data_IF_216864955052
#
_entry.id   IF_216864955052
#
_cell.length_a   1.000
_cell.length_b   1.000
_cell.length_c   1.000
_cell.angle_alpha   90.00
_cell.angle_beta   90.00
_cell.angle_gamma   90.00
#
_symmetry.space_group_name_H-M   'P 1'
#
loop_
_entity.id
_entity.type
_entity.pdbx_description
1 polymer ?
#
# COMPACT_ATOMS: atom_id res chain seq x y z
N UNK A 1 6.93 -11.58 20.31
CA UNK A 1 7.32 -10.87 19.04
C UNK A 1 8.38 -10.24 18.94
N UNK A 2 9.77 -10.34 18.21
CA UNK A 2 10.82 -9.36 17.63
C UNK A 2 10.75 -8.24 16.99
N UNK A 3 10.17 -7.10 17.27
CA UNK A 3 10.31 -5.62 16.90
C UNK A 3 11.73 -4.95 16.52
N UNK A 4 12.38 -5.41 15.38
CA UNK A 4 13.56 -4.31 15.30
C UNK A 4 12.84 -3.51 14.50
N UNK A 5 13.51 -2.22 15.19
CA UNK A 5 13.15 -0.87 14.96
C UNK A 5 14.41 -0.35 14.21
N UNK A 6 14.31 -0.22 12.70
CA UNK A 6 15.22 0.52 11.92
C UNK A 6 14.36 1.96 11.78
N UNK A 7 15.55 3.46 12.30
CA UNK A 7 15.05 4.58 12.25
C UNK A 7 15.05 5.06 10.49
N UNK A 8 13.95 5.29 10.34
CA UNK A 8 13.67 6.28 8.73
C UNK A 8 14.90 6.03 8.20
N UNK A 9 14.67 5.13 6.42
CA UNK A 9 15.40 5.20 5.81
C UNK A 9 14.69 5.54 4.18
N UNK A 10 14.26 6.97 4.77
CA UNK A 10 14.58 8.34 3.13
C UNK A 10 15.09 9.72 3.89
N UNK A 11 16.61 9.27 4.07
CA UNK A 11 17.32 10.46 4.72
C UNK A 11 17.69 11.06 3.40
N UNK A 12 17.67 12.66 3.11
CA UNK A 12 17.71 13.31 2.36
C UNK A 12 18.96 12.91 1.04
N UNK A 13 20.28 12.00 1.78
CA UNK A 13 20.87 11.35 0.55
C UNK A 13 20.25 10.14 -0.15
N UNK A 14 18.46 9.88 -0.01
CA UNK A 14 18.08 9.01 -0.95
C UNK A 14 16.87 9.71 -1.90
N UNK A 15 15.90 10.50 -0.94
CA UNK A 15 15.07 11.07 -1.52
C UNK A 15 14.90 12.65 -1.26
N UNK A 16 14.86 13.95 -1.85
CA UNK A 16 15.32 15.06 -1.75
C UNK A 16 14.64 15.93 -3.16
N UNK A 17 14.93 16.98 -2.61
CA UNK A 17 14.08 17.99 -3.66
C UNK A 17 15.56 18.11 -4.50
N UNK A 18 15.39 17.91 -5.97
CA UNK A 18 16.51 17.86 -6.85
C UNK A 18 17.46 16.64 -6.91
N UNK A 19 16.55 15.42 -5.68
CA UNK A 19 17.16 14.16 -5.85
C UNK A 19 16.15 12.65 -5.98
N UNK A 20 16.17 12.52 -7.12
CA UNK A 20 15.21 11.11 -7.30
C UNK A 20 15.98 9.95 -6.87
N UNK A 21 15.03 8.80 -6.81
CA UNK A 21 15.68 7.86 -6.10
C UNK A 21 16.26 6.87 -8.03
N UNK A 22 17.30 6.36 -7.97
CA UNK A 22 17.82 5.97 -9.25
C UNK A 22 17.43 4.44 -9.54
N UNK A 23 16.43 3.89 -8.71
CA UNK A 23 15.69 2.51 -8.84
C UNK A 23 14.39 2.58 -7.63
N UNK A 24 13.76 1.67 -7.76
CA UNK A 24 12.93 1.04 -6.73
C UNK A 24 13.06 0.33 -5.71
N UNK A 25 14.15 -0.21 -5.41
CA UNK A 25 14.60 -0.80 -4.49
C UNK A 25 14.74 -0.23 -3.23
N UNK A 26 14.65 -1.09 -2.24
CA UNK A 26 14.91 -1.12 -0.94
C UNK A 26 16.73 -0.33 -0.87
N UNK A 27 16.20 0.77 -0.39
CA UNK A 27 17.86 1.70 -0.07
C UNK A 27 19.03 0.59 1.32
N UNK A 28 20.08 1.00 0.61
CA UNK A 28 20.96 0.29 1.21
C UNK A 28 20.78 -1.29 1.17
N UNK A 29 21.21 -1.52 2.43
CA UNK A 29 21.25 -3.16 3.44
C UNK A 29 19.87 -3.80 3.78
N UNK A 30 18.85 -2.73 3.36
CA UNK A 30 17.61 -3.09 3.85
C UNK A 30 17.19 -4.54 3.19
N UNK A 31 17.46 -4.50 2.22
CA UNK A 31 17.07 -6.28 1.08
C UNK A 31 17.48 -7.39 1.76
N UNK A 32 18.61 -6.89 1.95
CA UNK A 32 19.55 -8.06 2.87
C UNK A 32 19.05 -8.23 4.35
N UNK A 33 18.84 -7.51 4.80
CA UNK A 33 18.42 -7.54 6.46
C UNK A 33 16.69 -8.43 6.17
N UNK A 34 16.08 -7.62 5.61
CA UNK A 34 15.02 -8.24 5.39
C UNK A 34 15.13 -9.48 4.77
N UNK A 35 15.75 -10.08 3.94
CA UNK A 35 16.22 -11.42 3.40
C UNK A 35 16.52 -12.33 4.52
N UNK A 36 17.36 -11.70 5.52
CA UNK A 36 18.33 -12.29 6.65
C UNK A 36 17.00 -12.96 7.81
N UNK A 37 16.37 -11.75 8.14
CA UNK A 37 15.05 -11.91 8.63
C UNK A 37 14.18 -12.73 8.48
N UNK A 38 13.76 -13.08 7.08
CA UNK A 38 13.02 -14.15 6.25
C UNK A 38 14.07 -15.51 6.35
N UNK A 39 15.07 -15.27 6.11
CA UNK A 39 15.44 -16.38 6.42
C UNK A 39 15.79 -17.47 7.89
N UNK A 40 16.26 -16.35 8.78
CA UNK A 40 16.05 -16.91 9.61
C UNK A 40 15.23 -17.14 10.89
N UNK A 41 14.05 -16.52 10.49
CA UNK A 41 12.67 -16.36 11.33
C UNK A 41 12.27 -18.36 10.78
N UNK A 42 12.20 -18.99 12.40
CA UNK A 42 11.50 -20.62 12.47
C UNK A 42 10.03 -20.21 11.49
N UNK A 43 9.88 -21.41 10.74
CA UNK A 43 8.39 -21.90 10.20
C UNK A 43 7.21 -21.64 10.49
N UNK A 44 7.35 -21.60 11.80
CA UNK A 44 6.33 -21.47 12.97
C UNK A 44 6.08 -19.98 13.62
N UNK A 45 6.94 -18.99 12.99
CA UNK A 45 6.50 -17.32 13.03
C UNK A 45 6.64 -16.85 11.99
N UNK A 46 5.71 -15.84 11.95
CA UNK A 46 5.29 -15.01 10.76
C UNK A 46 6.26 -13.37 11.00
N UNK A 47 6.12 -13.22 10.28
CA UNK A 47 6.78 -11.80 10.03
C UNK A 47 6.02 -10.87 9.84
N UNK A 48 5.74 -9.86 10.14
CA UNK A 48 4.72 -8.22 9.59
C UNK A 48 6.38 -7.54 9.53
N UNK A 49 5.57 -6.86 7.61
CA UNK A 49 7.01 -6.19 7.70
C UNK A 49 5.88 -4.58 7.38
N UNK A 50 6.59 -3.37 8.05
CA UNK A 50 6.44 -2.21 8.27
C UNK A 50 7.23 -1.12 7.26
N UNK A 51 5.96 -0.02 6.35
CA UNK A 51 7.01 0.11 5.68
C UNK A 51 6.54 1.81 5.58
N UNK A 52 7.92 2.51 5.66
CA UNK A 52 8.21 3.91 5.69
C UNK A 52 9.09 4.36 4.59
N UNK A 53 8.30 5.22 3.65
CA UNK A 53 8.60 5.23 2.45
C UNK A 53 8.11 6.62 1.80
N UNK A 54 8.23 7.94 0.72
CA UNK A 54 7.81 8.60 0.17
C UNK A 54 6.69 8.14 -1.17
N UNK A 55 7.07 6.53 -1.89
CA UNK A 55 6.38 6.08 -3.23
C UNK A 55 6.49 4.66 -2.53
N UNK A 56 6.31 4.21 -3.75
CA UNK A 56 7.10 2.77 -4.10
C UNK A 56 8.16 2.05 -3.96
N UNK A 57 7.98 0.90 -3.33
CA UNK A 57 9.54 0.24 -3.23
C UNK A 57 9.09 -1.02 -3.80
N UNK A 58 9.97 -1.72 -4.20
CA UNK A 58 10.08 -3.21 -5.18
C UNK A 58 10.11 -3.88 -3.49
N UNK A 59 9.14 -4.81 -3.16
CA UNK A 59 8.78 -5.73 -2.23
C UNK A 59 8.49 -7.22 -2.62
N UNK A 60 8.09 -7.16 -3.93
CA UNK A 60 7.80 -8.25 -4.21
C UNK A 60 8.30 -9.80 -4.32
N UNK A 61 9.76 -9.55 -3.43
CA UNK A 61 10.34 -10.60 -2.50
C UNK A 61 9.89 -10.74 -1.42
N UNK A 62 9.26 -10.12 -1.04
CA UNK A 62 8.49 -10.40 0.48
C UNK A 62 7.07 -10.37 0.43
N UNK A 63 6.06 -9.95 -0.58
CA UNK A 63 4.74 -10.18 -0.58
C UNK A 63 4.13 -11.35 -1.08
N UNK A 64 5.34 -12.45 -1.67
CA UNK A 64 5.40 -13.50 -2.37
C UNK A 64 5.81 -14.35 -1.24
N UNK A 65 6.35 -13.86 -0.18
CA UNK A 65 6.96 -14.94 0.84
C UNK A 65 5.64 -15.60 1.77
N UNK A 66 5.48 -16.96 2.20
CA UNK A 66 4.82 -17.64 2.73
C UNK A 66 5.20 -16.94 4.57
N UNK A 67 6.22 -16.75 4.81
CA UNK A 67 7.16 -16.06 6.35
C UNK A 67 5.96 -14.25 6.48
N UNK A 68 5.87 -13.78 5.50
CA UNK A 68 5.66 -12.44 5.49
C UNK A 68 4.02 -12.44 5.73
N UNK A 69 3.57 -12.33 6.55
CA UNK A 69 1.86 -12.58 6.74
C UNK A 69 0.99 -11.07 6.66
N UNK A 70 1.87 -9.99 6.97
CA UNK A 70 1.09 -8.54 6.64
C UNK A 70 2.44 -7.43 5.89
N UNK A 71 1.77 -6.77 5.52
CA UNK A 71 2.45 -5.72 4.83
C UNK A 71 1.64 -4.31 5.41
N UNK A 72 2.00 -3.90 6.15
CA UNK A 72 1.74 -2.33 6.49
C UNK A 72 2.33 -1.26 6.17
N UNK A 73 1.99 -0.47 4.70
CA UNK A 73 2.47 0.81 4.13
C UNK A 73 2.10 2.08 4.99
N UNK A 74 3.10 2.74 5.38
CA UNK A 74 2.62 4.00 6.51
C UNK A 74 3.06 4.96 5.85
N UNK A 75 3.81 5.32 4.93
CA UNK A 75 4.40 6.11 3.84
C UNK A 75 5.27 7.16 5.44
N UNK A 76 4.79 8.32 5.26
CA UNK A 76 5.58 9.41 6.31
C UNK A 76 4.45 9.65 7.44
N UNK A 77 4.16 8.72 8.07
CA UNK A 77 4.01 9.69 9.33
C UNK A 77 4.08 10.01 10.24
N UNK A 78 3.80 11.11 10.99
CA UNK A 78 4.19 12.23 12.42
C UNK A 78 4.13 11.16 13.20
N UNK A 79 4.46 12.31 13.95
CA UNK A 79 4.72 11.65 15.67
C UNK A 79 3.59 11.23 16.42
N UNK A 80 2.65 10.70 15.65
CA UNK A 80 1.86 9.59 16.42
C UNK A 80 1.49 8.62 15.38
N UNK A 81 2.64 8.00 14.68
CA UNK A 81 2.76 6.79 13.93
C UNK A 81 2.59 5.44 14.95
N UNK A 82 3.58 5.71 15.81
CA UNK A 82 3.54 4.69 16.99
C UNK A 82 2.39 4.22 17.74
N UNK A 83 1.59 5.00 18.11
CA UNK A 83 0.48 5.15 18.71
C UNK A 83 -0.65 4.63 17.70
N UNK A 84 -0.75 4.86 16.71
CA UNK A 84 -1.37 4.78 15.34
C UNK A 84 -1.11 3.45 15.17
N UNK A 85 -0.01 2.46 14.87
CA UNK A 85 0.50 1.54 14.32
C UNK A 85 0.46 0.32 15.53
N UNK A 86 0.16 1.10 16.86
CA UNK A 86 -0.55 0.11 17.85
C UNK A 86 -1.74 -0.12 18.11
N UNK A 87 -2.54 0.60 18.02
CA UNK A 87 -4.13 0.45 17.99
C UNK A 87 -4.59 -0.48 16.56
N UNK A 88 -3.99 -0.31 15.45
CA UNK A 88 -4.11 -1.02 14.06
C UNK A 88 -3.72 -2.34 14.06
N UNK A 89 -2.48 -2.69 14.84
CA UNK A 89 -1.44 -4.16 15.00
C UNK A 89 -2.30 -4.52 16.02
N UNK A 90 -2.82 -4.08 17.07
CA UNK A 90 -3.31 -4.43 18.25
C UNK A 90 -4.82 -4.88 18.28
N UNK A 91 -6.00 -4.14 17.35
CA UNK A 91 -6.85 -4.35 17.18
C UNK A 91 -7.35 -4.02 18.95
N UNK A 92 -7.25 -2.59 19.28
CA UNK A 92 -7.10 -3.17 21.28
C UNK A 92 -7.92 -1.75 21.20
N UNK A 93 -7.82 -0.55 20.39
CA UNK A 93 -9.11 0.32 20.45
C UNK A 93 -10.01 0.57 19.49
N UNK A 94 -11.19 0.74 19.83
CA UNK A 94 -12.14 0.94 18.80
C UNK A 94 -12.43 0.15 17.53
N UNK A 95 -12.15 -1.15 17.76
CA UNK A 95 -11.67 -1.72 16.92
C UNK A 95 -11.04 -1.05 15.49
N UNK A 96 -10.09 -0.53 15.81
CA UNK A 96 -9.14 -0.10 14.51
C UNK A 96 -8.49 -0.62 13.79
N UNK A 97 -8.92 -0.56 12.41
CA UNK A 97 -8.78 -1.50 11.59
C UNK A 97 -8.00 -0.63 10.52
N UNK A 98 -7.43 -1.18 9.40
CA UNK A 98 -6.64 0.12 8.47
C UNK A 98 -7.88 -0.16 7.28
N UNK A 99 -7.93 1.11 7.57
CA UNK A 99 -8.94 2.13 6.18
C UNK A 99 -8.43 2.54 5.03
N UNK A 100 -6.55 2.54 5.05
CA UNK A 100 -6.32 3.21 3.91
C UNK A 100 -6.01 2.35 2.43
N UNK A 101 -6.03 3.33 1.46
CA UNK A 101 -6.15 2.99 0.32
C UNK A 101 -5.62 3.67 -0.68
N UNK A 102 -4.63 2.85 -1.51
CA UNK A 102 -3.46 3.94 -2.34
C UNK A 102 -3.76 4.76 -3.21
N UNK A 103 -3.12 5.56 -2.90
CA UNK A 103 -3.30 7.10 -3.28
C UNK A 103 -2.83 6.52 -5.33
N UNK A 104 -2.21 5.75 -5.55
CA UNK A 104 -1.46 5.46 -6.70
C UNK A 104 -1.57 4.37 -6.95
N UNK A 105 -1.01 3.59 -8.43
CA UNK A 105 -0.57 2.57 -8.50
C UNK A 105 0.89 2.35 -8.40
N UNK A 106 1.08 0.80 -7.58
CA UNK A 106 2.39 0.61 -7.35
C UNK A 106 3.37 -0.18 -8.45
N UNK A 107 3.68 0.22 -9.34
CA UNK A 107 4.56 -0.71 -9.82
C UNK A 107 5.48 -1.29 -9.14
N UNK A 108 5.32 -2.74 -9.63
CA UNK A 108 6.38 -3.92 -9.55
C UNK A 108 8.16 -3.73 -9.54
N UNK A 109 8.32 -2.88 -10.96
CA UNK A 109 9.26 -3.30 -11.21
C UNK A 109 9.32 -1.94 -11.85
N UNK A 110 10.80 -0.85 -11.74
CA UNK A 110 11.37 0.35 -12.35
C UNK A 110 11.25 0.77 -13.71
N UNK A 111 11.38 -0.24 -14.37
CA UNK A 111 10.60 -0.70 -15.96
C UNK A 111 9.44 -0.61 -16.37
N UNK A 112 8.59 -0.37 -15.24
CA UNK A 112 7.07 -0.13 -15.37
C UNK A 112 6.95 1.38 -15.75
N UNK A 113 7.86 2.41 -14.59
CA UNK A 113 7.92 3.43 -15.08
C UNK A 113 8.29 4.55 -15.96
N UNK A 114 7.44 5.28 -16.93
CA UNK A 114 8.25 6.16 -18.34
C UNK A 114 9.13 6.94 -17.92
N UNK A 115 9.87 7.26 -18.61
CA UNK A 115 11.24 8.51 -18.06
C UNK A 115 10.25 9.39 -18.20
N UNK A 116 10.99 10.19 -16.92
CA UNK A 116 10.80 11.48 -16.22
C UNK A 116 9.90 12.25 -17.79
N UNK A 117 10.96 12.73 -18.78
CA UNK A 117 11.14 13.36 -19.64
C UNK A 117 9.79 13.18 -20.69
N UNK A 118 9.57 12.02 -20.72
CA UNK A 118 8.11 11.46 -21.40
C UNK A 118 6.88 12.32 -20.75
N UNK A 119 6.58 13.15 -21.89
CA UNK A 119 5.15 13.72 -21.41
C UNK A 119 3.87 13.07 -21.62
N UNK A 120 4.21 12.59 -22.13
CA UNK A 120 2.86 11.77 -22.79
C UNK A 120 2.13 10.82 -21.24
N UNK A 121 0.64 10.78 -21.83
CA UNK A 121 0.12 10.14 -20.77
C UNK A 121 0.29 8.79 -20.41
N UNK A 122 0.72 7.95 -21.72
CA UNK A 122 0.67 6.42 -21.64
C UNK A 122 1.74 5.87 -20.61
N UNK A 123 1.16 4.79 -20.07
CA UNK A 123 1.93 3.90 -18.70
C UNK A 123 2.41 5.18 -17.65
N UNK A 124 1.65 5.84 -17.67
CA UNK A 124 1.17 6.93 -16.45
C UNK A 124 0.30 6.78 -15.77
N UNK A 125 -0.33 6.85 -14.40
CA UNK A 125 -1.15 7.07 -13.30
C UNK A 125 -1.90 5.87 -13.81
N UNK A 126 -3.30 5.20 -12.63
CA UNK A 126 -3.91 4.24 -13.08
C UNK A 126 -4.61 4.01 -14.15
N UNK A 127 -5.17 5.07 -14.86
CA UNK A 127 -5.78 4.95 -16.09
C UNK A 127 -5.03 4.90 -17.25
N UNK A 128 -3.78 5.12 -17.62
CA UNK A 128 -3.61 4.68 -18.39
C UNK A 128 -1.97 4.01 -18.40
N UNK A 129 -2.28 2.64 -17.26
CA UNK A 129 -1.13 1.93 -17.31
C UNK A 129 -1.41 0.80 -17.74
N UNK A 130 -0.73 -0.10 -18.42
CA UNK A 130 -0.94 -1.17 -19.38
C UNK A 130 -0.20 -2.18 -18.70
N UNK A 131 0.43 -2.60 -17.46
CA UNK A 131 0.89 -3.54 -17.21
C UNK A 131 0.30 -4.11 -15.89
N UNK A 132 0.89 -5.29 -15.31
CA UNK A 132 0.57 -5.70 -13.75
C UNK A 132 1.25 -5.29 -12.89
N UNK A 133 0.65 -4.29 -11.71
CA UNK A 133 1.00 -3.62 -10.69
C UNK A 133 1.20 -4.67 -9.60
N UNK A 134 1.86 -4.06 -8.97
CA UNK A 134 2.10 -4.84 -6.84
C UNK A 134 1.06 -4.38 -6.92
N UNK A 135 0.51 -3.52 -6.28
CA UNK A 135 -0.46 -2.52 -6.25
C UNK A 135 -1.82 -2.32 -7.04
N UNK A 136 -2.55 -2.22 -7.15
CA UNK A 136 -3.09 -1.23 -8.03
C UNK A 136 -3.67 -0.12 -7.27
N UNK A 137 -4.32 1.13 -7.89
CA UNK A 137 -4.93 2.25 -7.22
C UNK A 137 -5.98 1.88 -6.58
N UNK A 138 -6.58 2.38 -5.42
CA UNK A 138 -7.35 1.87 -4.69
C UNK A 138 -6.89 1.08 -3.65
N UNK A 139 -6.17 0.22 -4.14
CA UNK A 139 -5.96 -1.05 -3.03
C UNK A 139 -5.45 -0.71 -1.70
N UNK A 140 -6.02 -1.59 -0.67
CA UNK A 140 -5.67 -1.19 0.57
C UNK A 140 -7.01 -2.44 1.22
N UNK A 141 -6.19 -3.56 2.38
CA UNK A 141 -6.91 -4.31 2.96
C UNK A 141 -7.75 -3.90 4.06
N UNK A 142 -8.39 -4.68 4.76
CA UNK A 142 -9.27 -4.36 5.78
C UNK A 142 -9.47 -5.79 6.90
N UNK A 143 -9.89 -5.46 8.08
CA UNK A 143 -10.02 -6.88 8.95
C UNK A 143 -11.24 -7.40 9.01
N UNK A 144 -12.01 -6.56 8.07
CA UNK A 144 -13.35 -7.37 7.64
C UNK A 144 -13.16 -7.40 6.35
N UNK A 145 -14.38 -7.95 5.68
CA UNK A 145 -15.01 -8.17 4.15
C UNK A 145 -16.17 -7.40 4.27
N UNK A 146 -16.06 -6.85 2.80
CA UNK A 146 -17.43 -6.18 2.33
C UNK A 146 -17.96 -6.63 0.83
N UNK A 147 -19.06 -6.56 0.94
CA UNK A 147 -20.00 -7.24 -0.40
C UNK A 147 -20.80 -5.86 -0.98
N UNK A 148 -20.20 -6.13 -2.21
CA UNK A 148 -20.75 -4.45 -3.30
C UNK A 148 -21.94 -5.40 -3.72
N UNK A 149 -22.94 -4.78 -3.83
CA UNK A 149 -24.30 -5.28 -4.89
C UNK A 149 -25.14 -3.97 -4.95
N UNK A 150 -26.22 -4.55 -5.69
CA UNK A 150 -27.22 -3.74 -6.35
C UNK A 150 -26.85 -2.48 -6.73
N UNK A 151 -25.80 -2.05 -7.88
CA UNK A 151 -25.02 -1.20 -8.40
C UNK A 151 -26.11 -0.83 -9.88
N UNK A 152 -26.47 0.64 -9.33
CA UNK A 152 -27.60 1.13 -9.87
C UNK A 152 -27.24 2.67 -10.10
N UNK A 153 -27.57 3.03 -11.57
CA UNK A 153 -27.06 4.46 -12.08
C UNK A 153 -28.07 4.57 -13.47
N UNK A 154 -28.12 5.87 -13.79
CA UNK A 154 -29.18 6.41 -14.89
C UNK A 154 -27.93 5.58 -16.21
N UNK A 155 -28.81 4.72 -17.02
CA UNK A 155 -28.43 4.81 -18.43
C UNK A 155 -28.08 5.47 -19.30
N UNK A 156 -28.31 6.81 -19.28
CA UNK A 156 -28.04 8.08 -20.36
C UNK A 156 -28.87 9.32 -19.58
N UNK A 157 -27.68 9.92 -19.59
CA UNK A 157 -27.71 11.75 -18.99
C UNK A 157 -27.53 12.90 -19.96
N UNK A 158 -27.88 13.98 -20.11
CA UNK A 158 -27.67 15.26 -21.11
C UNK A 158 -26.12 15.61 -20.53
N UNK A 159 -25.98 16.11 -22.02
CA UNK A 159 -24.26 16.83 -21.53
C UNK A 159 -24.38 17.62 -20.52
N UNK A 160 -24.11 17.68 -18.94
CA UNK A 160 -23.86 18.93 -18.51
C UNK A 160 -24.73 18.76 -16.91
N UNK A 161 -25.30 17.26 -16.71
CA UNK A 161 -26.35 16.88 -15.89
C UNK A 161 -25.31 16.31 -14.72
N UNK A 162 -26.02 15.80 -13.80
CA UNK A 162 -25.14 15.20 -13.09
C UNK A 162 -26.10 13.66 -13.25
N UNK A 163 -24.71 12.77 -13.50
CA UNK A 163 -25.10 11.10 -12.94
C UNK A 163 -25.05 11.12 -11.62
N UNK A 164 -26.66 10.31 -11.12
CA UNK A 164 -26.29 9.72 -9.93
C UNK A 164 -26.30 8.04 -9.98
N UNK A 165 -25.64 7.51 -9.48
CA UNK A 165 -25.40 6.54 -8.86
C UNK A 165 -25.62 5.71 -7.56
N UNK A 166 -26.04 4.52 -7.08
CA UNK A 166 -25.93 4.04 -5.81
C UNK A 166 -25.67 2.51 -5.77
N UNK A 167 -25.02 2.22 -4.66
CA UNK A 167 -24.84 0.54 -4.57
C UNK A 167 -24.51 0.54 -3.23
N UNK A 168 -24.95 -0.74 -2.94
CA UNK A 168 -25.42 -1.11 -1.57
C UNK A 168 -24.00 -1.35 -1.00
N UNK A 169 -23.40 -1.30 -0.30
CA UNK A 169 -21.81 -1.99 0.70
C UNK A 169 -22.23 -2.35 2.10
N UNK A 170 -22.23 -3.70 2.04
CA UNK A 170 -22.26 -4.71 3.58
C UNK A 170 -20.85 -5.37 4.10
N UNK A 171 -21.13 -4.45 5.27
CA UNK A 171 -19.77 -5.25 6.21
C UNK A 171 -20.30 -6.53 6.65
N UNK A 172 -19.50 -7.49 6.28
CA UNK A 172 -19.61 -9.49 6.64
C UNK A 172 -18.98 -9.93 7.40
N UNK A 173 -18.30 -9.22 7.59
CA UNK A 173 -17.29 -9.71 8.98
C UNK A 173 -17.85 -9.05 10.85
N UNK A 174 -17.20 -9.59 11.82
CA UNK A 174 -17.29 -9.03 12.93
C UNK A 174 -17.14 -7.90 13.58
N UNK A 175 -16.31 -7.27 12.55
CA UNK A 175 -15.78 -6.03 12.87
C UNK A 175 -16.14 -4.64 12.53
N UNK A 176 -16.22 -3.90 13.01
CA UNK A 176 -16.65 -2.78 12.52
C UNK A 176 -15.62 -1.78 12.01
N UNK A 177 -15.53 -1.35 10.56
CA UNK A 177 -14.60 -0.94 9.58
C UNK A 177 -15.16 -0.38 9.08
N UNK A 178 -14.33 1.40 8.25
CA UNK A 178 -14.60 1.94 7.02
C UNK A 178 -14.19 1.29 5.69
N UNK A 179 -15.14 1.86 4.59
CA UNK A 179 -14.87 1.09 3.01
C UNK A 179 -14.76 2.46 2.30
N UNK A 180 -13.77 2.37 1.60
CA UNK A 180 -13.66 3.72 0.59
C UNK A 180 -13.61 3.39 -1.14
#
# INVERSE_FOLDING_TARGET
MYVHYTQSLSGQSVEAEGRDRPDTELPGHQKTLLQDVINNTPSTSSIVLILFNAGPVNITFADTNPKVAAILECFFPAQAAGEALQHVILNDVDNASPAGRLPFTWPMFASQIPPMVNYSMQGRTYRYFDGDPLYPFGYGLSYTSFDYSELWFEDHIQAGDSLKGYVYIGNRGDQTQDEV
#
